data_IF_202024415837
#
_entry.id   IF_202024415837
#
_cell.length_a   1.000
_cell.length_b   1.000
_cell.length_c   1.000
_cell.angle_alpha   90.00
_cell.angle_beta   90.00
_cell.angle_gamma   90.00
#
_symmetry.space_group_name_H-M   'P 1'
#
loop_
_entity.id
_entity.type
_entity.pdbx_description
1 polymer ?
#
# COMPACT_ATOMS: atom_id res chain seq x y z
N UNK A 1 -16.22 8.12 25.55
CA UNK A 1 -15.89 8.70 24.61
C UNK A 1 -14.13 8.75 24.42
N UNK A 2 -13.64 8.72 22.94
CA UNK A 2 -11.94 8.61 22.72
C UNK A 2 -11.35 9.72 22.44
N UNK A 3 -10.10 9.98 22.97
CA UNK A 3 -9.25 11.14 22.48
C UNK A 3 -9.71 11.22 20.72
N UNK A 4 -9.13 10.15 20.13
CA UNK A 4 -9.01 10.34 18.89
C UNK A 4 -9.70 8.75 18.19
N UNK A 5 -10.24 9.17 17.06
CA UNK A 5 -10.53 8.02 16.47
C UNK A 5 -9.91 8.11 14.94
N UNK A 6 -9.42 6.87 14.00
CA UNK A 6 -8.79 6.63 13.01
C UNK A 6 -9.79 5.48 11.87
N UNK A 7 -10.14 6.11 10.84
CA UNK A 7 -10.71 5.31 9.83
C UNK A 7 -9.73 5.12 8.87
N UNK A 8 -9.30 3.99 8.50
CA UNK A 8 -8.61 3.42 7.67
C UNK A 8 -7.70 2.92 8.57
N UNK A 9 -7.04 1.75 8.36
CA UNK A 9 -5.69 1.01 8.45
C UNK A 9 -4.99 0.79 7.89
N UNK A 10 -4.66 1.28 6.99
CA UNK A 10 -3.43 1.27 6.24
C UNK A 10 -2.64 1.88 6.67
N UNK A 11 -1.12 1.98 5.98
CA UNK A 11 -0.06 2.33 7.07
C UNK A 11 -0.01 3.50 7.46
N UNK A 12 -1.00 4.70 6.77
CA UNK A 12 -1.21 6.37 7.30
C UNK A 12 -2.30 5.94 8.22
N UNK A 13 -3.17 5.36 8.69
CA UNK A 13 -3.96 5.05 9.85
C UNK A 13 -3.22 3.98 11.02
N UNK A 14 -2.67 3.43 10.56
CA UNK A 14 -2.02 2.38 11.74
C UNK A 14 -0.60 2.94 12.24
N UNK A 15 -0.11 3.39 11.40
CA UNK A 15 1.56 4.88 11.81
C UNK A 15 0.46 5.63 13.04
N UNK A 16 -0.49 6.17 12.40
CA UNK A 16 -1.01 7.67 13.19
C UNK A 16 -1.91 6.83 14.37
N UNK A 17 -2.31 5.62 14.45
CA UNK A 17 -2.91 5.42 15.84
C UNK A 17 -1.34 4.69 16.73
N UNK A 18 -1.00 4.12 16.15
CA UNK A 18 0.47 3.29 16.97
C UNK A 18 1.01 4.45 17.51
N UNK A 19 1.39 5.86 16.93
CA UNK A 19 1.78 7.09 17.40
C UNK A 19 1.09 7.68 18.56
N UNK A 20 -0.11 7.65 18.27
CA UNK A 20 -0.70 8.16 19.20
C UNK A 20 -1.48 7.78 20.77
N UNK A 21 -1.31 6.25 20.36
CA UNK A 21 -1.79 5.18 22.03
C UNK A 21 -0.18 5.28 22.42
N UNK A 22 0.94 5.44 21.87
CA UNK A 22 2.32 5.37 22.69
C UNK A 22 2.76 6.91 23.55
N UNK A 23 2.02 7.63 22.64
CA UNK A 23 1.75 8.91 23.60
C UNK A 23 0.82 8.65 25.06
N UNK A 24 -0.12 7.80 24.72
CA UNK A 24 -0.90 7.81 25.92
C UNK A 24 -2.21 8.04 25.78
N UNK A 25 -2.78 8.85 24.43
CA UNK A 25 -4.47 8.88 23.92
C UNK A 25 -4.93 7.89 23.81
N UNK A 26 -6.23 8.25 24.43
CA UNK A 26 -7.67 6.94 23.79
C UNK A 26 -7.76 6.65 22.80
N UNK A 27 -7.25 5.57 22.12
CA UNK A 27 -7.53 5.31 20.38
C UNK A 27 -7.99 4.70 19.91
N UNK A 28 -9.14 4.49 18.99
CA UNK A 28 -9.96 3.77 18.59
C UNK A 28 -9.78 3.73 16.87
N UNK A 29 -9.96 2.15 16.16
CA UNK A 29 -9.56 2.32 14.83
C UNK A 29 -10.39 1.61 14.29
N UNK A 30 -10.66 2.00 13.12
CA UNK A 30 -12.20 1.66 12.15
C UNK A 30 -11.19 0.89 11.01
N UNK A 31 -11.39 -0.10 10.31
CA UNK A 31 -11.13 -0.62 8.87
C UNK A 31 -12.38 -1.24 8.48
N UNK A 32 -12.26 -1.31 7.07
CA UNK A 32 -13.80 -1.70 6.63
C UNK A 32 -13.20 -3.72 6.34
N UNK A 33 -11.92 -3.83 6.03
CA UNK A 33 -11.34 -4.89 6.08
C UNK A 33 -11.42 -5.87 7.08
N UNK A 34 -11.85 -7.60 6.54
CA UNK A 34 -11.85 -8.36 7.58
C UNK A 34 -10.59 -8.46 8.61
N UNK A 35 -9.29 -7.95 7.82
CA UNK A 35 -8.06 -8.28 7.98
C UNK A 35 -7.33 -7.29 7.67
N UNK A 36 -7.10 -6.36 8.78
CA UNK A 36 -5.79 -5.00 8.20
C UNK A 36 -4.90 -5.93 7.31
N UNK A 37 -4.40 -5.14 6.53
CA UNK A 37 -3.68 -5.77 5.06
C UNK A 37 -3.91 -6.35 4.32
N UNK A 38 -5.34 -7.13 4.47
CA UNK A 38 -5.60 -7.79 3.23
C UNK A 38 -6.93 -7.31 2.63
N UNK A 39 -7.22 -7.76 1.45
CA UNK A 39 -6.73 -8.05 0.63
C UNK A 39 -5.14 -6.50 0.52
N UNK A 40 -4.31 -7.17 -0.61
CA UNK A 40 -3.51 -6.36 -0.65
C UNK A 40 -2.91 -5.87 -1.98
N UNK A 41 -3.13 -4.33 -2.69
CA UNK A 41 -3.25 -4.19 -3.89
C UNK A 41 -1.63 -2.83 -3.98
N UNK A 42 -0.62 -3.66 -4.17
CA UNK A 42 0.61 -3.00 -3.82
C UNK A 42 1.89 -3.29 -5.15
N UNK A 43 2.88 -2.90 -5.24
CA UNK A 43 3.74 -3.45 -5.86
C UNK A 43 4.98 -4.01 -4.90
N UNK A 44 4.70 -3.83 -3.57
CA UNK A 44 5.48 -4.30 -2.68
C UNK A 44 6.79 -3.74 -2.23
N UNK A 45 7.13 -2.51 -3.15
CA UNK A 45 8.72 -2.18 -2.68
C UNK A 45 8.65 -0.50 -1.36
N UNK A 46 9.48 -0.63 -0.85
CA UNK A 46 9.73 0.55 0.48
C UNK A 46 11.32 0.99 0.62
N UNK A 47 11.05 2.33 -0.05
CA UNK A 47 12.46 2.73 0.32
C UNK A 47 13.14 3.06 1.70
N UNK A 48 13.79 3.10 2.29
CA UNK A 48 14.89 3.28 3.94
C UNK A 48 14.68 4.61 4.28
N UNK A 49 14.37 5.40 3.22
CA UNK A 49 13.90 6.98 3.64
C UNK A 49 12.49 6.96 4.54
N UNK A 50 11.22 6.35 3.83
CA UNK A 50 10.09 6.34 4.39
C UNK A 50 10.35 5.69 6.24
N UNK A 51 11.06 4.88 6.68
CA UNK A 51 11.56 4.00 7.28
C UNK A 51 12.10 4.95 8.22
N UNK A 52 13.05 5.95 7.99
CA UNK A 52 13.55 7.11 8.85
C UNK A 52 12.60 8.47 9.09
N UNK A 53 12.00 8.65 8.28
CA UNK A 53 10.57 9.45 8.61
C UNK A 53 10.07 9.02 9.77
N UNK A 54 9.67 7.50 9.73
CA UNK A 54 8.34 7.47 10.66
C UNK A 54 9.23 6.98 11.98
N UNK A 55 10.54 6.89 12.21
CA UNK A 55 11.02 6.15 13.07
C UNK A 55 10.41 4.59 13.67
N UNK A 56 10.25 3.91 12.28
CA UNK A 56 9.87 2.76 12.74
C UNK A 56 10.80 1.44 11.75
N UNK A 57 10.73 0.78 13.36
CA UNK A 57 11.75 -0.57 13.33
C UNK A 57 11.77 -1.98 12.03
N UNK A 58 12.82 -2.02 11.07
CA UNK A 58 12.93 -3.15 10.35
C UNK A 58 11.98 -3.71 11.01
N UNK A 59 11.08 -5.00 10.49
CA UNK A 59 10.26 -6.30 10.89
C UNK A 59 10.29 -7.60 9.70
N UNK A 60 10.47 -8.86 10.18
CA UNK A 60 10.06 -10.04 9.05
C UNK A 60 9.24 -9.52 7.98
N UNK A 61 8.75 -8.56 7.80
CA UNK A 61 7.89 -7.88 6.92
C UNK A 61 8.22 -7.04 5.62
N UNK A 62 9.93 -7.20 6.08
CA UNK A 62 10.84 -6.53 5.07
C UNK A 62 11.46 -8.35 4.68
N UNK A 63 11.76 -8.36 3.14
CA UNK A 63 11.85 -9.77 2.92
C UNK A 63 13.29 -9.90 2.11
N UNK A 64 13.65 -8.50 1.36
CA UNK A 64 14.72 -8.70 0.78
C UNK A 64 15.18 -6.96 0.44
N UNK A 65 16.66 -6.92 0.60
CA UNK A 65 17.05 -5.47 0.52
C UNK A 65 17.58 -4.75 -0.86
N UNK A 66 16.95 -3.87 -1.21
CA UNK A 66 17.45 -3.25 -2.98
C UNK A 66 18.51 -2.57 -2.62
N UNK A 67 19.26 -1.97 -3.52
CA UNK A 67 20.38 -0.97 -3.88
C UNK A 67 19.54 0.65 -3.76
N UNK A 68 18.42 0.36 -4.76
CA UNK A 68 17.93 1.61 -5.43
C UNK A 68 16.81 1.24 -6.72
N UNK A 69 16.73 2.27 -6.91
CA UNK A 69 16.06 2.28 -8.27
C UNK A 69 16.73 2.05 -9.47
N UNK A 70 16.05 1.60 -10.64
CA UNK A 70 16.88 1.58 -12.30
C UNK A 70 15.97 1.90 -13.18
N UNK A 71 15.80 3.13 -13.88
CA UNK A 71 14.99 2.91 -15.02
C UNK A 71 15.39 2.67 -16.24
N UNK A 72 14.79 1.68 -16.82
CA UNK A 72 15.43 1.16 -18.23
C UNK A 72 14.40 1.70 -19.34
N UNK A 73 15.39 1.91 -20.40
CA UNK A 73 14.85 2.85 -21.50
C UNK A 73 14.62 1.68 -22.62
N UNK A 74 14.05 1.82 -23.93
CA UNK A 74 13.47 1.66 -24.90
C UNK A 74 15.44 1.57 -25.67
N UNK A 75 15.66 2.26 -25.67
CA UNK A 75 17.25 2.01 -26.49
C UNK A 75 18.32 1.11 -25.71
N UNK A 76 17.79 0.08 -24.64
CA UNK A 76 18.49 -0.64 -24.23
C UNK A 76 19.37 0.35 -22.65
N UNK A 77 19.83 1.46 -22.71
CA UNK A 77 20.08 1.94 -21.47
C UNK A 77 18.93 2.00 -20.32
N UNK A 78 20.12 2.38 -19.14
CA UNK A 78 19.55 2.48 -18.21
C UNK A 78 20.10 3.41 -17.02
N UNK A 79 19.65 3.91 -16.19
CA UNK A 79 20.09 4.81 -14.71
C UNK A 79 19.46 4.22 -13.49
N UNK A 80 20.70 4.00 -12.85
CA UNK A 80 20.59 3.44 -11.57
C UNK A 80 20.41 4.85 -10.64
N UNK A 81 19.38 4.64 -9.37
CA UNK A 81 19.38 5.87 -8.92
C UNK A 81 19.74 5.11 -7.18
N UNK A 82 20.43 5.60 -6.40
CA UNK A 82 20.94 5.25 -5.12
C UNK A 82 20.13 5.29 -4.44
N UNK A 83 19.16 4.83 -3.62
CA UNK A 83 17.79 4.80 -2.81
C UNK A 83 17.50 3.51 -2.12
N UNK A 84 18.16 3.09 -1.68
CA UNK A 84 18.14 1.77 -1.07
C UNK A 84 17.12 1.54 -0.41
N UNK A 85 16.40 0.25 -0.41
CA UNK A 85 15.10 0.05 0.32
C UNK A 85 14.85 -1.27 0.33
N UNK A 86 13.39 -1.81 0.47
CA UNK A 86 13.13 -3.30 0.89
C UNK A 86 11.87 -4.11 0.52
N UNK A 87 12.16 -4.82 -0.94
CA UNK A 87 10.53 -5.68 -1.26
C UNK A 87 9.99 -6.22 0.38
N UNK A 88 8.91 -6.19 0.17
CA UNK A 88 8.12 -6.37 1.80
C UNK A 88 6.62 -7.03 1.65
N UNK A 89 6.38 -7.74 2.60
CA UNK A 89 5.27 -8.11 2.69
C UNK A 89 4.23 -7.18 3.45
N UNK A 90 3.65 -6.05 2.72
CA UNK A 90 2.45 -5.03 2.58
C UNK A 90 2.10 -5.53 3.50
N UNK A 91 1.25 -6.64 3.62
CA UNK A 91 -0.20 -6.86 4.55
C UNK A 91 0.70 -7.21 6.10
N UNK A 92 1.90 -7.62 5.95
CA UNK A 92 3.07 -8.31 7.26
C UNK A 92 2.97 -6.67 7.70
N UNK A 93 3.42 -5.67 7.27
CA UNK A 93 3.53 -4.35 7.57
C UNK A 93 2.70 -3.58 7.87
N UNK A 94 1.57 -3.04 7.28
CA UNK A 94 0.27 -3.03 8.02
C UNK A 94 -0.50 -3.87 9.10
N UNK A 95 -0.05 -5.02 8.72
CA UNK A 95 -0.59 -5.86 10.14
C UNK A 95 -0.04 -5.93 11.39
N UNK A 96 1.92 -5.92 11.65
CA UNK A 96 2.50 -5.27 12.65
C UNK A 96 2.39 -4.14 13.10
N UNK A 97 2.17 -3.16 11.99
CA UNK A 97 1.85 -1.70 12.68
C UNK A 97 0.60 -1.70 13.51
N UNK A 98 -0.72 -2.24 13.11
CA UNK A 98 -1.52 -2.41 13.70
C UNK A 98 -1.73 -3.10 15.12
N UNK A 99 -1.34 -4.17 14.56
CA UNK A 99 -0.94 -4.70 15.97
C UNK A 99 -0.19 -4.56 17.29
N UNK A 100 1.39 -3.41 17.11
CA UNK A 100 1.75 -2.34 17.71
C UNK A 100 1.05 -1.56 18.36
N UNK A 101 0.12 -0.34 17.59
CA UNK A 101 -1.20 0.03 17.94
C UNK A 101 -2.11 -0.70 19.13
N UNK A 102 -2.30 -1.58 19.02
CA UNK A 102 -3.15 -2.24 20.08
C UNK A 102 -2.53 -2.57 21.36
N UNK A 103 -1.23 -3.40 21.27
CA UNK A 103 -0.32 -3.45 22.41
C UNK A 103 0.24 -2.21 23.08
N UNK A 104 -0.01 -1.34 22.52
CA UNK A 104 0.23 0.48 22.76
C UNK A 104 -0.92 0.99 23.15
N UNK A 105 -2.25 -0.14 23.44
CA UNK A 105 -3.42 0.57 24.21
C UNK A 105 -4.40 1.00 23.06
N UNK A 106 -4.43 1.25 21.58
CA UNK A 106 -5.64 1.48 20.65
C UNK A 106 -6.55 0.33 20.58
N UNK A 107 -8.19 0.65 20.63
CA UNK A 107 -8.47 -0.06 20.37
C UNK A 107 -9.12 -0.41 18.47
N UNK A 108 -9.24 -1.83 18.14
CA UNK A 108 -9.06 -1.71 16.79
C UNK A 108 -10.22 -2.77 16.64
N UNK A 109 -10.86 -2.03 15.43
CA UNK A 109 -12.24 -2.70 14.90
C UNK A 109 -12.24 -3.19 13.47
N UNK A 110 -11.91 -4.29 13.23
CA UNK A 110 -11.55 -4.83 12.06
C UNK A 110 -13.14 -5.18 11.07
N UNK A 111 -13.08 -5.46 9.68
CA UNK A 111 -14.59 -5.77 9.43
C UNK A 111 -15.63 -4.53 9.14
N UNK A 112 -15.64 -3.54 10.10
CA UNK A 112 -16.49 -2.58 10.56
C UNK A 112 -16.09 -1.19 9.20
N UNK A 113 -16.90 -0.87 8.31
CA UNK A 113 -17.57 -0.06 7.85
C UNK A 113 -17.56 1.66 8.45
N UNK A 114 -16.94 2.61 8.60
CA UNK A 114 -17.65 3.50 8.84
C UNK A 114 -18.14 4.51 7.69
N UNK A 115 -19.49 4.64 7.68
CA UNK A 115 -20.20 5.10 6.36
C UNK A 115 -20.56 6.52 6.70
N UNK A 116 -21.00 6.93 7.94
CA UNK A 116 -20.95 8.84 8.02
C UNK A 116 -20.15 9.18 9.27
N UNK A 117 -20.17 10.27 9.31
CA UNK A 117 -19.62 11.33 10.64
C UNK A 117 -20.28 12.48 10.67
N UNK A 118 -20.49 13.00 11.76
CA UNK A 118 -21.29 14.05 12.29
C UNK A 118 -20.56 14.87 13.52
N UNK A 119 -20.59 15.71 13.31
CA UNK A 119 -19.91 16.61 14.78
C UNK A 119 -20.86 17.63 15.59
N UNK A 120 -20.45 16.93 16.44
CA UNK A 120 -21.56 17.92 17.73
C UNK A 120 -20.61 18.78 18.52
N UNK A 121 -20.83 19.29 20.00
CA UNK A 121 -20.65 20.56 20.27
C UNK A 121 -18.64 19.50 21.41
N UNK A 122 -18.91 18.55 21.66
CA UNK A 122 -17.91 17.44 22.33
C UNK A 122 -17.13 17.09 21.16
N UNK A 123 -17.57 16.24 20.30
CA UNK A 123 -16.38 16.32 19.23
C UNK A 123 -17.26 15.24 17.99
N UNK A 124 -16.79 14.12 17.74
CA UNK A 124 -17.21 13.90 16.39
C UNK A 124 -17.80 12.40 16.69
N UNK A 125 -19.12 12.05 15.77
CA UNK A 125 -19.61 10.64 15.30
C UNK A 125 -19.98 10.46 15.05
N UNK A 126 -19.51 9.08 14.85
CA UNK A 126 -19.01 7.98 13.57
C UNK A 126 -20.03 6.78 13.89
N UNK A 127 -20.48 6.34 12.83
CA UNK A 127 -21.46 5.95 12.18
C UNK A 127 -20.93 4.77 11.48
N UNK A 128 -21.47 2.96 11.49
CA UNK A 128 -21.82 2.63 10.45
C UNK A 128 -23.01 2.14 9.93
N UNK A 129 -23.69 1.24 8.99
CA UNK A 129 -24.79 0.94 8.72
C UNK A 129 -25.34 0.55 9.91
N UNK A 130 -25.34 0.44 10.67
CA UNK A 130 -26.11 -0.28 12.03
C UNK A 130 -26.27 0.59 13.00
N UNK A 131 -25.84 1.83 12.88
CA UNK A 131 -25.84 2.96 13.95
C UNK A 131 -24.54 3.16 14.45
N UNK A 132 -24.44 4.20 15.50
CA UNK A 132 -23.27 4.77 16.42
C UNK A 132 -22.47 4.14 16.50
N UNK A 133 -20.84 3.72 16.00
CA UNK A 133 -19.74 3.02 16.85
C UNK A 133 -19.15 3.77 17.66
N UNK A 134 -18.83 4.78 17.63
CA UNK A 134 -17.58 5.46 18.55
C UNK A 134 -17.73 6.95 18.57
N UNK A 135 -17.28 7.61 19.73
CA UNK A 135 -17.40 9.15 19.70
C UNK A 135 -15.73 9.37 20.20
N UNK A 136 -15.80 10.52 19.19
CA UNK A 136 -13.74 10.93 19.66
C UNK A 136 -13.77 12.43 19.68
N UNK A 137 -13.36 12.97 20.12
CA UNK A 137 -12.63 14.51 20.55
C UNK A 137 -11.81 14.90 18.71
N UNK A 138 -11.11 13.98 18.66
CA UNK A 138 -10.47 14.24 17.10
C UNK A 138 -10.90 13.42 16.26
N UNK A 139 -10.80 13.23 15.09
CA UNK A 139 -11.13 12.19 13.72
C UNK A 139 -10.12 12.41 12.82
N UNK A 140 -9.17 11.10 12.42
CA UNK A 140 -7.81 10.96 11.49
C UNK A 140 -8.84 10.39 10.17
N UNK A 141 -8.76 11.06 9.25
CA UNK A 141 -9.56 10.33 7.99
C UNK A 141 -8.21 9.62 7.10
N UNK A 142 -7.93 8.42 6.99
CA UNK A 142 -6.60 7.67 6.45
C UNK A 142 -7.21 6.55 5.92
N UNK A 143 -8.27 6.94 4.76
CA UNK A 143 -9.37 6.16 3.81
C UNK A 143 -8.76 5.13 2.41
N UNK A 144 -7.46 5.79 2.79
CA UNK A 144 -6.63 5.85 0.97
C UNK A 144 -7.49 6.25 -0.28
N UNK A 145 -7.56 5.66 -1.34
CA UNK A 145 -7.85 5.78 -2.64
C UNK A 145 -9.16 6.51 -2.95
N UNK A 146 -10.23 6.05 -2.11
CA UNK A 146 -11.62 6.27 -2.57
C UNK A 146 -12.13 7.03 -1.07
N UNK A 147 -12.20 8.60 -1.29
CA UNK A 147 -12.67 8.90 -0.55
C UNK A 147 -14.24 9.41 0.06
N UNK A 148 -14.57 8.95 1.01
CA UNK A 148 -16.03 8.89 1.89
C UNK A 148 -16.24 9.58 2.80
N UNK A 149 -15.55 9.71 3.57
CA UNK A 149 -15.45 10.46 4.90
C UNK A 149 -15.20 11.91 4.70
N UNK A 150 -14.11 12.06 3.89
CA UNK A 150 -13.14 13.01 3.92
C UNK A 150 -14.01 14.53 2.94
N UNK A 151 -15.36 13.66 2.48
CA UNK A 151 -16.07 14.60 1.41
C UNK A 151 -17.15 15.01 2.23
N UNK A 152 -17.51 14.52 3.07
CA UNK A 152 -18.76 14.59 4.23
C UNK A 152 -18.13 15.82 5.55
N UNK A 153 -16.80 16.11 5.29
CA UNK A 153 -16.47 16.88 6.00
C UNK A 153 -15.91 18.25 5.93
N UNK A 154 -16.37 18.37 4.24
CA UNK A 154 -16.21 19.60 3.58
C UNK A 154 -14.76 19.38 3.12
N UNK A 155 -13.76 18.59 3.31
CA UNK A 155 -12.88 18.43 2.81
C UNK A 155 -12.49 18.28 0.80
N UNK A 156 -11.91 18.51 0.37
CA UNK A 156 -11.90 18.22 -1.10
C UNK A 156 -10.84 17.00 -0.48
N UNK A 157 -11.47 16.06 -1.21
CA UNK A 157 -10.91 14.84 -2.00
C UNK A 157 -9.66 14.92 -3.50
N UNK A 158 -9.75 13.46 -3.88
CA UNK A 158 -8.94 13.79 -4.79
C UNK A 158 -9.83 13.29 -5.81
N UNK A 159 -10.80 13.74 -5.86
CA UNK A 159 -11.66 14.27 -7.16
C UNK A 159 -11.53 14.62 -8.62
N UNK A 160 -10.28 15.50 -8.63
CA UNK A 160 -9.73 15.55 -9.56
C UNK A 160 -8.52 14.70 -10.22
N UNK A 161 -8.12 13.88 -9.40
CA UNK A 161 -7.06 13.20 -9.83
C UNK A 161 -7.54 12.08 -10.55
N UNK A 162 -6.33 12.20 -11.68
CA UNK A 162 -6.55 10.58 -12.71
C UNK A 162 -6.24 9.62 -12.43
N UNK A 163 -6.94 8.31 -12.09
CA UNK A 163 -6.57 7.26 -11.15
C UNK A 163 -6.21 6.35 -12.43
N UNK A 164 -4.63 5.91 -12.37
CA UNK A 164 -4.22 4.97 -13.42
C UNK A 164 -4.35 3.89 -12.76
N UNK A 165 -4.41 2.66 -13.40
CA UNK A 165 -5.12 1.53 -13.50
C UNK A 165 -4.15 0.98 -12.86
N UNK A 166 -3.42 0.08 -12.22
CA UNK A 166 -2.39 -0.90 -12.11
C UNK A 166 -2.92 -2.47 -12.03
N UNK A 167 -1.54 -3.25 -12.52
CA UNK A 167 -2.16 -4.84 -12.33
C UNK A 167 -0.77 -5.67 -12.42
N UNK A 168 -0.80 -6.64 -11.36
CA UNK A 168 0.39 -6.99 -11.46
C UNK A 168 0.11 -8.66 -11.25
N UNK A 169 1.30 -9.36 -11.57
CA UNK A 169 1.63 -10.79 -11.59
C UNK A 169 2.46 -11.01 -10.53
N UNK A 170 2.89 -12.54 -10.14
CA UNK A 170 3.69 -13.08 -8.95
C UNK A 170 4.43 -13.97 -9.89
N UNK A 171 5.34 -13.80 -10.28
CA UNK A 171 5.92 -15.60 -10.57
C UNK A 171 7.29 -16.09 -9.83
N UNK A 172 7.46 -17.21 -9.24
CA UNK A 172 8.86 -17.97 -9.35
C UNK A 172 10.24 -17.78 -9.90
N UNK A 173 10.65 -16.86 -9.01
CA UNK A 173 11.90 -16.90 -9.82
C UNK A 173 12.52 -18.50 -10.45
N UNK A 174 12.54 -19.66 -10.71
CA UNK A 174 12.80 -20.64 -11.09
C UNK A 174 12.09 -20.64 -12.28
N UNK A 175 10.83 -19.82 -12.59
CA UNK A 175 10.03 -19.64 -13.86
C UNK A 175 9.99 -19.03 -15.10
N UNK A 176 10.85 -18.15 -14.39
CA UNK A 176 11.29 -17.14 -15.72
C UNK A 176 12.62 -16.79 -15.90
N UNK A 177 13.16 -16.36 -16.98
CA UNK A 177 14.10 -16.54 -17.39
C UNK A 177 14.58 -14.56 -17.74
N UNK A 178 14.89 -14.02 -15.95
CA UNK A 178 15.09 -12.69 -16.10
C UNK A 178 16.26 -12.75 -14.84
N UNK A 179 17.32 -12.08 -14.98
CA UNK A 179 18.69 -11.81 -14.57
C UNK A 179 18.59 -11.31 -12.78
N UNK A 180 19.13 -12.07 -11.77
CA UNK A 180 18.52 -11.32 -10.61
C UNK A 180 18.96 -10.23 -10.24
N UNK A 181 18.54 -9.25 -9.64
CA UNK A 181 18.94 -7.72 -9.77
C UNK A 181 18.81 -7.46 -8.01
N UNK A 182 19.23 -6.49 -7.60
CA UNK A 182 19.24 -5.58 -6.58
C UNK A 182 18.26 -4.18 -6.50
N UNK A 183 18.00 -4.17 -7.76
CA UNK A 183 17.22 -2.97 -7.72
C UNK A 183 15.77 -3.35 -8.02
N UNK A 184 15.12 -2.17 -7.61
CA UNK A 184 13.15 -2.24 -8.28
C UNK A 184 13.95 -1.47 -9.81
N UNK A 185 13.23 -2.10 -10.85
CA UNK A 185 13.64 -2.00 -12.44
C UNK A 185 12.24 -1.60 -12.43
N UNK A 186 12.54 -0.15 -13.49
CA UNK A 186 11.22 0.49 -13.86
C UNK A 186 11.40 0.61 -15.42
N UNK A 187 10.67 -0.10 -16.02
CA UNK A 187 10.59 0.24 -17.44
C UNK A 187 9.56 0.88 -18.20
N UNK A 188 10.09 2.24 -18.63
CA UNK A 188 9.66 3.13 -19.20
C UNK A 188 9.84 3.10 -20.92
N UNK A 189 8.81 2.22 -21.90
CA UNK A 189 8.60 1.51 -22.41
C UNK A 189 7.55 1.69 -23.62
N UNK A 190 6.70 2.55 -24.85
CA UNK A 190 5.47 3.15 -25.31
C UNK A 190 5.07 1.66 -26.15
N UNK A 191 5.93 0.45 -26.66
CA UNK A 191 5.50 -0.60 -27.20
C UNK A 191 4.72 -1.05 -25.76
N UNK A 192 4.60 -1.25 -24.18
CA UNK A 192 4.19 -1.81 -23.66
C UNK A 192 2.79 -1.01 -22.83
N UNK A 193 3.25 -0.12 -22.51
CA UNK A 193 2.23 1.28 -22.01
C UNK A 193 2.41 2.87 -22.35
N UNK A 194 1.47 3.73 -22.55
CA UNK A 194 1.60 4.79 -22.10
C UNK A 194 2.21 5.17 -20.64
N UNK A 195 2.32 3.99 -19.74
CA UNK A 195 2.59 4.70 -17.80
C UNK A 195 4.43 3.60 -18.20
N UNK A 196 4.34 3.13 -17.36
CA UNK A 196 5.57 2.33 -16.60
C UNK A 196 5.65 0.55 -16.09
N UNK A 197 6.23 -0.09 -16.67
CA UNK A 197 6.11 -1.34 -16.15
C UNK A 197 7.44 -1.84 -14.49
N UNK A 198 7.08 -2.21 -13.71
CA UNK A 198 8.04 -2.66 -12.75
C UNK A 198 8.33 -3.78 -12.70
N UNK A 199 9.43 -4.26 -12.29
CA UNK A 199 10.08 -5.86 -11.93
C UNK A 199 10.59 -5.74 -10.71
N UNK A 200 9.96 -6.01 -9.55
CA UNK A 200 10.51 -6.09 -8.33
C UNK A 200 11.13 -7.14 -7.91
N UNK A 201 12.17 -7.37 -7.54
CA UNK A 201 12.36 -9.03 -6.96
C UNK A 201 11.92 -8.94 -5.45
N UNK A 202 12.06 -10.17 -4.72
CA UNK A 202 11.95 -10.69 -3.42
C UNK A 202 12.34 -11.90 -3.61
N UNK A 203 12.66 -12.85 -2.22
CA UNK A 203 13.36 -13.71 -2.29
C UNK A 203 13.41 -14.54 -3.00
N UNK A 204 12.09 -15.37 -3.53
CA UNK A 204 12.11 -16.38 -4.18
C UNK A 204 11.07 -16.43 -5.28
N UNK A 205 10.68 -15.16 -5.77
CA UNK A 205 9.68 -14.56 -6.52
C UNK A 205 10.23 -13.57 -7.35
N UNK A 206 9.70 -12.89 -8.64
CA UNK A 206 9.25 -11.21 -8.55
C UNK A 206 8.22 -10.97 -9.05
N UNK A 207 7.88 -9.99 -8.05
CA UNK A 207 6.48 -8.79 -8.54
C UNK A 207 6.67 -8.03 -9.49
N UNK A 208 5.84 -8.31 -10.55
CA UNK A 208 5.61 -7.45 -12.01
C UNK A 208 4.26 -6.94 -11.95
N UNK A 209 4.69 -5.82 -12.52
CA UNK A 209 3.34 -5.09 -12.67
C UNK A 209 3.69 -3.88 -13.84
N UNK A 210 2.02 -3.37 -14.56
CA UNK A 210 2.04 -2.21 -15.00
C UNK A 210 1.07 -1.33 -14.33
N UNK A 211 1.59 0.17 -15.13
CA UNK A 211 0.40 1.31 -14.63
C UNK A 211 0.24 1.92 -15.86
N UNK A 212 -0.67 2.11 -16.82
CA UNK A 212 -1.24 2.42 -17.58
C UNK A 212 -2.34 2.91 -18.07
N UNK A 213 -3.35 4.00 -19.10
CA UNK A 213 -4.47 4.48 -19.15
C UNK A 213 -5.01 3.19 -19.74
N UNK A 214 -4.94 2.45 -20.99
CA UNK A 214 -5.56 1.46 -21.72
C UNK A 214 -4.54 0.02 -22.12
N UNK A 215 -4.70 -0.75 -22.21
CA UNK A 215 -4.22 -2.04 -22.24
C UNK A 215 -3.28 -2.66 -21.63
N UNK A 216 -3.54 -2.01 -20.30
CA UNK A 216 -2.36 -2.64 -19.68
C UNK A 216 -2.35 -4.22 -19.08
N UNK A 217 -3.32 -5.26 -19.41
CA UNK A 217 -3.14 -6.73 -19.57
C UNK A 217 -2.67 -6.91 -20.90
N UNK A 218 -2.91 -6.26 -21.89
CA UNK A 218 -1.78 -6.67 -23.45
C UNK A 218 -0.37 -6.21 -23.23
N UNK A 219 -0.30 -5.15 -22.92
CA UNK A 219 0.96 -4.73 -22.08
C UNK A 219 1.86 -5.49 -21.36
N UNK A 220 1.08 -5.66 -19.89
CA UNK A 220 1.61 -6.56 -19.24
C UNK A 220 2.57 -8.21 -19.96
N UNK A 221 1.12 -8.96 -20.40
CA UNK A 221 1.05 -9.93 -20.83
C UNK A 221 2.35 -10.13 -22.39
N UNK A 222 2.34 -9.32 -22.74
CA UNK A 222 3.53 -8.44 -23.93
C UNK A 222 4.95 -8.53 -23.56
N UNK A 223 4.80 -7.86 -22.09
CA UNK A 223 5.99 -7.93 -21.41
C UNK A 223 7.12 -8.95 -20.79
N UNK A 224 5.93 -9.84 -20.47
CA UNK A 224 6.35 -11.00 -19.88
C UNK A 224 7.16 -12.50 -20.10
N UNK A 225 6.47 -12.41 -21.83
CA UNK A 225 7.26 -12.96 -22.89
C UNK A 225 8.35 -12.50 -23.12
N UNK A 226 8.16 -11.43 -23.76
CA UNK A 226 9.32 -10.90 -24.52
C UNK A 226 10.34 -10.42 -23.38
N UNK A 227 10.82 -10.23 -22.44
CA UNK A 227 11.52 -9.98 -21.38
C UNK A 227 11.46 -10.83 -20.43
N UNK A 228 10.65 -11.34 -19.89
CA UNK A 228 10.76 -12.41 -18.64
C UNK A 228 10.81 -14.12 -19.39
N UNK A 229 10.40 -14.30 -20.52
CA UNK A 229 10.25 -16.02 -20.77
C UNK A 229 9.64 -16.67 -20.72
N UNK A 230 8.10 -15.95 -19.89
CA UNK A 230 7.04 -16.61 -19.11
C UNK A 230 5.32 -16.10 -19.50
N UNK A 231 5.43 -17.43 -19.83
CA UNK A 231 3.89 -16.99 -20.09
C UNK A 231 3.13 -16.71 -18.88
N UNK A 232 1.84 -15.28 -18.77
CA UNK A 232 1.24 -15.09 -17.63
C UNK A 232 0.20 -15.92 -16.89
N UNK A 233 -0.27 -17.10 -17.92
CA UNK A 233 -0.86 -17.82 -16.72
C UNK A 233 0.13 -18.23 -16.06
N UNK A 234 1.24 -18.70 -15.65
CA UNK A 234 1.61 -19.21 -14.97
C UNK A 234 2.17 -18.62 -14.04
N UNK A 235 1.77 -17.20 -13.66
CA UNK A 235 1.61 -16.44 -12.49
C UNK A 235 1.00 -17.12 -11.17
N UNK A 236 1.47 -16.84 -10.34
CA UNK A 236 0.98 -17.34 -8.63
C UNK A 236 -0.18 -16.38 -8.18
N UNK A 237 -1.23 -17.36 -8.26
CA UNK A 237 -2.85 -17.03 -7.79
C UNK A 237 -2.38 -16.61 -6.76
N UNK A 238 -2.63 -15.16 -6.23
CA UNK A 238 -3.47 -14.31 -4.62
C UNK A 238 -4.74 -15.03 -4.33
#
# INVERSE_FOLDING_TARGET
>A
MYDVAVVGQGPAGGMAALRLAEAGHSVVTFDRKRRVGDPIHCGEGLGKIALKHTNYPVGDWAIREVEGNRIRMPNGKSVGLMSPGYSIHRWGLDRTISDDAVDAGAKRYEGLRVTKVNRDKEGWILSSKDGEVAKAKQLIVAEGRVPNIVTQIGLKGNEKLRLLPGLQYKFKRSDVDFPDTDYFDFYIDPRYADGYIWVFPRDDIFNVGIVATNGAKAGLDYFCKEHMSVDPKKRIEN
#
